data_IF_349050830547
#
_entry.id   IF_349050830547
#
_cell.length_a   1.000
_cell.length_b   1.000
_cell.length_c   1.000
_cell.angle_alpha   90.00
_cell.angle_beta   90.00
_cell.angle_gamma   90.00
#
_symmetry.space_group_name_H-M   'P 1'
#
loop_
_entity.id
_entity.type
_entity.pdbx_description
1 polymer ?
#
# COMPACT_ATOMS: atom_id res chain seq x y z
N UNK A 1 -7.01 -3.05 7.17
CA UNK A 1 -5.56 -2.43 7.91
C UNK A 1 -3.91 -2.89 6.73
N UNK A 2 -3.03 -1.93 6.29
CA UNK A 2 -1.74 -2.54 5.60
C UNK A 2 -0.84 -2.48 6.89
N UNK A 3 0.18 -3.71 6.52
CA UNK A 3 1.27 -4.57 7.03
C UNK A 3 2.11 -4.25 6.10
N UNK A 4 3.72 -3.43 6.20
CA UNK A 4 4.46 -3.37 5.24
C UNK A 4 6.01 -3.34 5.95
N UNK A 5 6.79 -3.73 5.04
CA UNK A 5 8.17 -3.90 5.39
C UNK A 5 8.87 -2.85 4.41
N UNK A 6 9.84 -2.00 4.96
CA UNK A 6 10.92 -0.95 3.96
C UNK A 6 12.53 -1.53 4.15
N UNK A 7 13.06 -1.73 3.04
CA UNK A 7 14.37 -2.09 2.58
C UNK A 7 15.22 -0.71 2.48
N UNK A 8 15.63 -0.34 2.67
CA UNK A 8 16.69 1.01 2.18
C UNK A 8 18.46 1.16 1.89
N UNK A 9 18.63 1.51 0.97
CA UNK A 9 20.38 1.10 0.30
C UNK A 9 20.46 2.45 -0.14
N UNK A 10 21.62 3.29 0.48
CA UNK A 10 22.38 4.78 0.08
C UNK A 10 23.55 3.91 -0.45
N UNK A 11 23.61 4.42 -1.53
CA UNK A 11 24.46 4.16 -2.90
C UNK A 11 25.47 5.70 -3.20
N UNK A 12 25.30 6.65 -2.74
CA UNK A 12 26.17 7.78 -2.62
C UNK A 12 25.62 8.71 -1.71
N UNK A 13 25.99 9.39 -1.53
CA UNK A 13 25.38 10.63 -0.56
C UNK A 13 23.85 11.64 -0.89
N UNK A 14 24.68 11.19 -2.42
CA UNK A 14 22.94 12.01 -3.10
C UNK A 14 21.93 10.96 -3.32
N UNK A 15 22.24 9.89 -3.31
CA UNK A 15 21.45 9.04 -3.64
C UNK A 15 20.95 7.45 -3.27
N UNK A 16 19.30 7.29 -2.69
CA UNK A 16 18.59 6.65 -2.36
C UNK A 16 17.70 5.46 -2.52
N UNK A 17 17.98 4.39 -2.64
CA UNK A 17 16.77 3.55 -2.83
C UNK A 17 15.89 2.57 -1.64
N UNK A 18 15.05 2.83 -2.18
CA UNK A 18 14.20 2.06 -1.07
C UNK A 18 12.87 0.84 -1.58
N UNK A 19 12.27 -0.37 -0.91
CA UNK A 19 11.92 -1.39 -1.41
C UNK A 19 10.93 -1.74 -0.34
N UNK A 20 9.52 -1.72 -0.98
CA UNK A 20 8.55 -2.08 0.30
C UNK A 20 8.12 -3.20 -0.41
N UNK A 21 7.65 -4.12 0.76
CA UNK A 21 6.43 -5.13 0.00
C UNK A 21 5.78 -5.15 0.99
N UNK A 22 4.53 -5.50 0.98
CA UNK A 22 2.95 -5.31 2.70
C UNK A 22 2.46 -6.53 1.60
N UNK A 23 1.21 -6.49 3.05
CA UNK A 23 -0.04 -6.46 2.95
C UNK A 23 -1.47 -6.36 2.94
N UNK A 24 -2.39 -5.82 2.56
CA UNK A 24 -3.56 -5.11 2.96
C UNK A 24 -4.36 -6.46 3.61
N UNK A 25 -4.46 -6.46 5.24
CA UNK A 25 -5.19 -7.51 6.16
C UNK A 25 -6.71 -6.84 6.02
N UNK A 26 -7.37 -7.35 6.53
CA UNK A 26 -8.80 -7.11 6.44
C UNK A 26 -9.95 -6.10 5.97
N UNK A 27 -9.49 -5.80 4.86
CA UNK A 27 -10.49 -4.82 3.58
C UNK A 27 -11.85 -5.25 3.48
N UNK A 28 -12.46 -3.93 3.48
CA UNK A 28 -13.79 -3.86 3.38
C UNK A 28 -14.27 -3.58 2.39
N UNK A 29 -14.85 -4.05 1.33
CA UNK A 29 -15.71 -3.06 0.54
C UNK A 29 -17.24 -2.79 0.75
N UNK A 30 -17.52 -1.73 1.02
CA UNK A 30 -18.57 -1.66 1.12
C UNK A 30 -19.17 -0.48 0.16
N UNK A 31 -20.26 -0.96 -0.49
CA UNK A 31 -20.82 -0.04 -1.13
C UNK A 31 -22.43 0.32 -1.45
N UNK A 32 -22.57 1.87 -1.43
CA UNK A 32 -23.42 2.65 -1.01
C UNK A 32 -24.18 2.99 -2.41
N UNK A 33 -25.57 3.38 -2.20
CA UNK A 33 -26.40 4.14 -3.46
C UNK A 33 -26.04 5.58 -3.06
N UNK A 34 -26.57 6.61 -4.00
CA UNK A 34 -26.82 7.71 -3.74
C UNK A 34 -27.24 8.61 -2.53
N UNK A 35 -28.50 7.62 -1.96
CA UNK A 35 -29.08 7.70 -0.53
C UNK A 35 -28.67 7.26 0.53
N UNK A 36 -27.18 6.94 0.22
CA UNK A 36 -26.58 6.21 1.69
C UNK A 36 -26.57 4.99 1.99
N UNK A 37 -27.77 4.27 1.20
CA UNK A 37 -27.97 3.01 1.43
C UNK A 37 -26.99 1.81 1.15
N UNK A 38 -26.58 1.05 2.13
CA UNK A 38 -25.61 -0.31 2.01
C UNK A 38 -25.95 -1.40 1.23
N UNK A 39 -25.68 -1.66 -0.17
CA UNK A 39 -25.94 -2.00 -1.36
C UNK A 39 -25.14 -3.28 -1.24
N UNK A 40 -23.96 -3.06 -0.96
CA UNK A 40 -23.26 -4.85 -0.75
C UNK A 40 -21.99 -4.23 0.07
N UNK A 41 -21.51 -4.99 1.36
CA UNK A 41 -20.31 -5.16 2.17
C UNK A 41 -19.78 -6.54 2.16
N UNK A 42 -18.44 -6.57 1.41
CA UNK A 42 -17.58 -8.17 1.22
C UNK A 42 -16.57 -7.51 2.00
N UNK A 43 -16.12 -8.31 2.83
CA UNK A 43 -14.62 -8.62 3.49
C UNK A 43 -13.88 -9.25 2.37
N UNK A 44 -12.26 -8.53 1.99
CA UNK A 44 -11.67 -9.04 0.74
C UNK A 44 -10.60 -9.82 1.32
N UNK A 45 -10.40 -10.59 0.49
CA UNK A 45 -8.91 -11.46 1.06
C UNK A 45 -7.40 -10.68 1.08
N UNK A 46 -6.56 -11.26 2.04
CA UNK A 46 -5.73 -10.21 2.00
C UNK A 46 -4.99 -10.05 0.26
N UNK A 47 -4.61 -8.55 0.45
CA UNK A 47 -4.08 -7.96 -0.80
C UNK A 47 -2.61 -7.63 -1.11
N UNK A 48 -1.58 -8.29 -1.41
CA UNK A 48 0.04 -8.14 -1.84
C UNK A 48 0.04 -6.78 -2.28
N UNK A 49 1.17 -5.54 -1.35
CA UNK A 49 1.25 -4.70 -2.48
C UNK A 49 3.29 -4.70 -2.64
N UNK A 50 3.80 -4.46 -3.66
CA UNK A 50 5.01 -4.17 -3.96
C UNK A 50 5.27 -2.98 -4.24
N UNK A 51 6.52 -2.58 -3.94
CA UNK A 51 6.68 -0.88 -4.48
C UNK A 51 8.33 -0.45 -4.34
N UNK A 52 8.49 -0.24 -5.59
CA UNK A 52 10.32 0.65 -5.53
C UNK A 52 10.35 2.00 -5.47
N UNK A 53 11.09 3.03 -4.82
CA UNK A 53 11.20 3.96 -4.86
C UNK A 53 12.86 4.97 -5.00
N UNK A 54 13.10 5.55 -6.11
CA UNK A 54 14.85 5.97 -6.37
C UNK A 54 14.36 7.45 -5.93
N UNK A 55 15.47 8.23 -4.87
CA UNK A 55 15.52 9.49 -4.83
C UNK A 55 16.82 9.64 -5.08
N UNK A 56 16.85 10.88 -5.71
CA UNK A 56 18.41 11.69 -6.26
C UNK A 56 18.05 13.18 -5.74
N UNK A 57 19.54 13.60 -5.32
CA UNK A 57 19.41 14.98 -5.12
C UNK A 57 20.69 15.73 -5.73
N UNK A 58 20.51 16.72 -6.30
CA UNK A 58 21.08 17.53 -7.04
C UNK A 58 21.33 18.98 -7.10
#
# INVERSE_FOLDING_TARGET
>A
MPVFLRLSADFADHASFFLYAGVIVGGELRVEDSGGNTLREESFDPAPLLGATFRMRF
#
